data_IF_972076970524
#
_entry.id   IF_972076970524
#
_cell.length_a   1.000
_cell.length_b   1.000
_cell.length_c   1.000
_cell.angle_alpha   90.00
_cell.angle_beta   90.00
_cell.angle_gamma   90.00
#
_symmetry.space_group_name_H-M   'P 1'
#
loop_
_entity.id
_entity.type
_entity.pdbx_description
1 polymer ?
#
# COMPACT_ATOMS: atom_id res chain seq x y z
N UNK A 1 -5.89 -14.67 -17.36
CA UNK A 1 -6.72 -15.41 -18.67
C UNK A 1 -6.28 -15.68 -19.91
N UNK A 2 -5.45 -15.94 -20.28
CA UNK A 2 -4.09 -15.69 -21.50
C UNK A 2 -3.91 -17.15 -21.30
N UNK A 3 -4.23 -18.02 -19.85
CA UNK A 3 -3.23 -19.30 -19.85
C UNK A 3 -3.96 -20.29 -20.40
N UNK A 4 -3.51 -21.09 -21.11
CA UNK A 4 -3.63 -22.40 -22.61
C UNK A 4 -4.00 -23.44 -21.93
N UNK A 5 -4.04 -23.48 -19.90
CA UNK A 5 -4.86 -24.15 -19.23
C UNK A 5 -6.07 -23.85 -18.94
N UNK A 6 -6.12 -22.60 -19.12
CA UNK A 6 -7.66 -22.38 -18.75
C UNK A 6 -8.72 -22.05 -19.71
N UNK A 7 -8.38 -21.48 -20.95
CA UNK A 7 -9.15 -21.30 -21.77
C UNK A 7 -8.96 -22.12 -23.44
N UNK A 8 -7.59 -22.87 -23.53
CA UNK A 8 -6.81 -23.68 -24.30
C UNK A 8 -8.39 -24.59 -25.04
N UNK A 9 -9.35 -25.33 -23.82
CA UNK A 9 -10.37 -26.39 -24.19
C UNK A 9 -11.36 -25.57 -24.54
N UNK A 10 -11.58 -24.25 -24.60
CA UNK A 10 -13.08 -23.92 -25.13
C UNK A 10 -13.07 -23.41 -26.54
N UNK A 11 -14.33 -24.90 -26.57
CA UNK A 11 -14.65 -24.82 -28.23
C UNK A 11 -15.75 -23.63 -28.90
N UNK A 12 -15.29 -22.77 -29.81
CA UNK A 12 -16.22 -21.82 -30.16
C UNK A 12 -17.18 -22.29 -31.73
N UNK A 13 -18.53 -22.80 -31.59
CA UNK A 13 -18.90 -23.01 -32.52
C UNK A 13 -19.74 -21.69 -33.38
N UNK A 14 -19.74 -21.28 -34.59
CA UNK A 14 -19.88 -20.32 -35.35
C UNK A 14 -20.74 -21.26 -35.82
N UNK A 15 -22.14 -20.10 -36.25
CA UNK A 15 -23.18 -20.68 -37.66
C UNK A 15 -23.08 -19.86 -38.54
N UNK A 16 -22.58 -19.62 -39.76
CA UNK A 16 -22.83 -18.89 -40.69
C UNK A 16 -23.67 -19.13 -41.96
N UNK A 17 -24.32 -18.09 -42.11
CA UNK A 17 -24.74 -18.72 -43.66
C UNK A 17 -23.22 -19.03 -45.25
N UNK A 18 -22.60 -18.77 -45.07
CA UNK A 18 -21.35 -18.75 -45.51
C UNK A 18 -20.65 -20.14 -45.17
N UNK A 19 -20.13 -20.87 -46.20
CA UNK A 19 -19.23 -22.10 -45.87
C UNK A 19 -18.27 -21.90 -45.16
N UNK A 20 -17.55 -20.53 -45.74
CA UNK A 20 -16.39 -19.98 -44.53
C UNK A 20 -16.73 -18.61 -43.95
N UNK A 21 -16.71 -18.50 -42.67
CA UNK A 21 -16.89 -16.96 -42.08
C UNK A 21 -15.68 -16.25 -42.55
N UNK A 22 -15.81 -14.78 -42.30
CA UNK A 22 -14.51 -14.01 -42.57
C UNK A 22 -13.73 -13.98 -41.41
N UNK A 23 -12.51 -13.38 -41.58
CA UNK A 23 -11.47 -12.77 -40.39
C UNK A 23 -12.75 -12.01 -39.52
N UNK A 24 -13.29 -11.18 -40.20
CA UNK A 24 -13.68 -10.33 -39.51
C UNK A 24 -14.76 -10.86 -38.06
N UNK A 25 -15.61 -11.32 -38.93
CA UNK A 25 -16.59 -12.37 -38.18
C UNK A 25 -16.23 -13.49 -37.07
N UNK A 26 -14.97 -13.72 -37.07
CA UNK A 26 -14.35 -14.95 -36.49
C UNK A 26 -14.03 -14.07 -35.12
N UNK A 27 -13.10 -12.71 -35.94
CA UNK A 27 -12.69 -11.67 -34.59
C UNK A 27 -14.24 -11.16 -33.68
N UNK A 28 -15.27 -10.81 -34.28
CA UNK A 28 -16.33 -10.56 -33.54
C UNK A 28 -16.43 -11.35 -32.51
N UNK A 29 -16.72 -13.13 -32.62
CA UNK A 29 -17.48 -14.08 -32.28
C UNK A 29 -16.75 -14.29 -31.65
N UNK A 30 -15.38 -14.07 -31.59
CA UNK A 30 -14.15 -14.49 -30.13
C UNK A 30 -14.21 -13.31 -29.11
N UNK A 31 -14.18 -12.16 -29.69
CA UNK A 31 -14.78 -10.85 -28.46
C UNK A 31 -16.00 -10.88 -28.18
N UNK A 32 -17.21 -11.50 -28.56
CA UNK A 32 -18.43 -11.40 -27.70
C UNK A 32 -18.46 -12.41 -26.91
N UNK A 33 -17.60 -13.68 -27.07
CA UNK A 33 -17.70 -14.69 -26.15
C UNK A 33 -16.18 -14.64 -24.93
N UNK A 34 -15.67 -13.84 -25.34
CA UNK A 34 -14.55 -13.57 -24.06
C UNK A 34 -15.26 -12.02 -22.97
N UNK A 35 -16.33 -11.13 -24.15
CA UNK A 35 -16.71 -10.42 -22.86
C UNK A 35 -17.42 -11.33 -22.02
N UNK A 36 -18.51 -11.83 -22.48
CA UNK A 36 -19.33 -12.74 -21.55
C UNK A 36 -18.69 -13.75 -21.21
N UNK A 37 -17.51 -14.29 -20.83
CA UNK A 37 -16.79 -14.70 -19.85
C UNK A 37 -16.23 -13.80 -19.01
N UNK A 38 -15.91 -12.86 -19.14
CA UNK A 38 -15.25 -12.07 -18.64
C UNK A 38 -16.56 -11.08 -17.88
N UNK A 39 -17.67 -10.99 -18.09
CA UNK A 39 -18.66 -10.53 -17.13
C UNK A 39 -19.25 -12.00 -16.11
N UNK A 40 -19.36 -12.89 -16.92
CA UNK A 40 -19.66 -14.49 -15.85
C UNK A 40 -18.77 -14.44 -14.40
N UNK A 41 -17.30 -14.32 -14.94
CA UNK A 41 -16.33 -14.40 -14.20
C UNK A 41 -16.12 -13.13 -12.91
N UNK A 42 -16.70 -11.66 -13.70
CA UNK A 42 -16.83 -10.95 -12.63
C UNK A 42 -17.90 -10.84 -11.74
N UNK A 43 -19.36 -11.33 -12.01
CA UNK A 43 -20.07 -11.97 -11.30
C UNK A 43 -20.05 -12.77 -10.42
N UNK A 44 -19.16 -13.92 -9.94
CA UNK A 44 -18.70 -14.39 -9.61
C UNK A 44 -17.83 -14.29 -8.37
N UNK A 45 -17.47 -12.84 -8.29
CA UNK A 45 -16.66 -12.36 -7.41
C UNK A 45 -17.14 -12.58 -5.78
N UNK A 46 -15.91 -13.68 -5.52
CA UNK A 46 -16.14 -13.81 -4.00
C UNK A 46 -16.10 -12.49 -3.12
N UNK A 47 -16.94 -12.47 -2.43
CA UNK A 47 -16.95 -11.48 -1.32
C UNK A 47 -16.18 -11.42 -0.03
N UNK A 48 -15.06 -11.46 -0.25
CA UNK A 48 -14.45 -11.30 0.97
C UNK A 48 -14.67 -10.41 2.16
N UNK A 49 -14.63 -10.93 3.42
CA UNK A 49 -14.51 -10.01 4.75
C UNK A 49 -13.12 -9.97 5.07
N UNK A 50 -12.98 -8.88 5.76
CA UNK A 50 -11.53 -8.87 6.32
C UNK A 50 -11.79 -9.14 7.88
N UNK A 51 -10.85 -10.02 8.72
CA UNK A 51 -10.67 -10.16 9.94
C UNK A 51 -10.35 -8.90 10.52
N UNK A 52 -11.14 -8.52 11.83
CA UNK A 52 -11.03 -7.57 12.41
C UNK A 52 -10.15 -7.53 13.50
N UNK A 53 -9.56 -8.68 13.89
CA UNK A 53 -8.10 -9.12 14.49
C UNK A 53 -7.08 -8.82 13.84
N UNK A 54 -5.90 -8.20 14.39
CA UNK A 54 -4.25 -8.18 14.08
C UNK A 54 -3.37 -9.53 14.86
N UNK A 55 -2.36 -9.88 14.39
CA UNK A 55 -1.98 -10.32 15.08
C UNK A 55 -0.79 -9.76 15.11
N UNK A 56 0.09 -9.87 15.93
CA UNK A 56 1.66 -9.57 16.57
C UNK A 56 2.83 -10.30 15.80
N UNK A 57 3.33 -9.45 14.71
CA UNK A 57 4.79 -10.24 14.14
C UNK A 57 5.85 -9.45 14.41
N UNK A 58 6.83 -10.58 14.14
CA UNK A 58 8.34 -9.45 14.49
C UNK A 58 8.64 -8.70 13.07
N UNK A 59 9.25 -7.53 13.37
CA UNK A 59 9.34 -6.33 12.20
C UNK A 59 10.44 -7.70 11.22
N UNK A 60 11.56 -8.18 11.48
CA UNK A 60 12.62 -8.94 11.03
C UNK A 60 12.07 -9.79 9.86
N UNK A 61 10.72 -10.65 10.55
CA UNK A 61 9.66 -11.40 9.69
C UNK A 61 9.31 -11.21 8.87
N UNK A 62 8.66 -9.91 9.07
CA UNK A 62 7.72 -8.93 8.20
C UNK A 62 8.46 -8.27 7.06
N UNK A 63 9.44 -7.60 7.36
CA UNK A 63 10.65 -7.25 6.97
C UNK A 63 11.50 -8.00 6.42
N UNK A 64 12.14 -8.31 5.17
CA UNK A 64 12.94 -8.92 4.87
C UNK A 64 14.19 -8.48 3.91
N UNK A 65 14.97 -8.48 3.59
CA UNK A 65 16.29 -8.38 2.87
C UNK A 65 15.77 -8.47 1.60
N UNK A 66 15.48 -6.68 1.00
CA UNK A 66 15.28 -7.16 -0.67
C UNK A 66 15.93 -6.35 -1.31
N UNK A 67 16.58 -7.32 -2.40
CA UNK A 67 16.91 -6.15 -3.19
C UNK A 67 16.16 -5.53 -4.21
N UNK A 68 15.75 -4.40 -4.64
CA UNK A 68 15.07 -3.38 -5.25
C UNK A 68 15.84 -3.02 -6.33
N UNK A 69 15.50 -3.31 -7.88
CA UNK A 69 16.18 -2.55 -8.84
C UNK A 69 15.46 -1.77 -8.77
N UNK A 70 15.80 -0.17 -8.93
CA UNK A 70 15.53 0.82 -9.49
C UNK A 70 15.73 0.87 -10.98
N UNK A 71 14.50 1.15 -11.65
CA UNK A 71 14.46 1.15 -12.83
C UNK A 71 14.41 2.98 -13.84
N UNK A 72 15.42 3.33 -14.73
CA UNK A 72 15.47 4.81 -14.88
C UNK A 72 13.61 5.73 -14.85
N UNK A 73 13.46 6.27 -13.83
CA UNK A 73 12.14 7.42 -13.80
C UNK A 73 12.18 8.16 -15.21
N UNK A 74 12.89 8.39 -16.22
CA UNK A 74 12.52 8.46 -17.36
C UNK A 74 11.17 7.55 -18.03
N UNK A 75 11.48 6.15 -18.32
CA UNK A 75 10.84 4.90 -18.52
C UNK A 75 9.57 4.79 -17.41
N UNK A 76 9.09 5.40 -16.68
CA UNK A 76 8.19 4.99 -16.01
C UNK A 76 8.24 4.31 -14.88
N UNK A 77 9.38 4.00 -14.40
CA UNK A 77 10.35 3.66 -13.36
C UNK A 77 9.96 4.49 -11.92
N UNK A 78 10.38 3.50 -10.80
CA UNK A 78 10.37 4.23 -9.74
C UNK A 78 11.09 5.73 -9.39
N UNK A 79 10.44 6.43 -8.32
CA UNK A 79 11.10 7.50 -8.38
C UNK A 79 12.74 7.79 -8.07
N UNK A 80 13.53 9.07 -8.10
CA UNK A 80 14.69 8.96 -8.28
C UNK A 80 15.11 9.19 -6.43
N UNK A 81 16.18 8.74 -6.20
CA UNK A 81 16.74 9.05 -4.48
C UNK A 81 16.16 10.65 -4.09
N UNK A 82 15.81 11.03 -3.08
CA UNK A 82 15.37 11.98 -2.06
C UNK A 82 16.49 12.89 -2.17
N UNK A 83 17.72 12.47 -2.00
CA UNK A 83 18.88 12.88 -2.29
C UNK A 83 19.87 13.49 -3.60
N UNK A 84 18.44 13.33 -4.81
CA UNK A 84 18.88 13.36 -6.02
C UNK A 84 19.20 15.15 -6.37
N UNK A 85 19.99 15.58 -7.37
CA UNK A 85 19.60 16.90 -7.61
C UNK A 85 18.67 17.40 -8.02
N UNK A 86 17.63 16.62 -9.02
CA UNK A 86 16.72 17.19 -9.29
C UNK A 86 15.48 17.20 -8.67
N UNK A 87 15.44 16.80 -7.36
CA UNK A 87 14.26 16.82 -6.01
C UNK A 87 14.41 18.21 -5.33
N UNK A 88 12.79 18.92 -5.40
CA UNK A 88 13.20 20.47 -4.86
C UNK A 88 13.74 20.68 -3.28
N UNK A 89 14.45 21.61 -3.30
CA UNK A 89 15.02 21.67 -2.16
C UNK A 89 14.57 21.27 -0.84
N UNK A 90 13.02 21.71 -0.77
CA UNK A 90 12.16 21.56 0.43
C UNK A 90 12.19 20.43 0.58
N UNK A 91 12.44 19.47 -0.22
CA UNK A 91 11.99 17.77 0.24
C UNK A 91 13.21 17.12 -0.04
N UNK A 92 14.45 17.81 -0.56
CA UNK A 92 15.69 16.70 -0.75
C UNK A 92 16.40 16.91 0.50
N UNK A 93 16.80 15.54 0.89
CA UNK A 93 17.50 15.64 1.87
C UNK A 93 18.34 13.97 2.42
N UNK A 94 19.17 13.92 2.63
CA UNK A 94 20.49 13.08 3.06
C UNK A 94 19.75 12.06 4.47
N UNK A 95 18.91 10.69 3.64
CA UNK A 95 18.40 10.19 5.00
C UNK A 95 19.15 8.66 5.37
N UNK A 96 20.55 9.12 4.81
CA UNK A 96 21.60 8.07 5.20
C UNK A 96 21.80 8.04 6.75
N UNK A 97 22.14 9.41 7.49
CA UNK A 97 21.86 9.96 8.79
C UNK A 97 21.32 10.60 9.96
N UNK A 98 19.99 9.75 8.98
CA UNK A 98 18.70 9.65 10.53
C UNK A 98 18.38 8.72 11.15
N UNK A 99 18.47 8.40 11.80
CA UNK A 99 18.36 7.23 13.19
C UNK A 99 16.39 6.88 13.03
N UNK A 100 15.88 7.34 12.34
CA UNK A 100 14.35 7.44 12.44
C UNK A 100 13.59 6.85 11.34
N UNK A 101 14.75 6.77 10.18
CA UNK A 101 14.12 6.44 9.12
C UNK A 101 14.75 4.88 8.64
N UNK A 102 14.38 4.08 8.25
CA UNK A 102 14.30 2.86 8.60
C UNK A 102 15.68 2.17 7.22
N UNK A 103 15.86 3.48 6.36
CA UNK A 103 16.23 2.57 5.16
C UNK A 103 17.48 4.28 5.19
N UNK A 104 18.55 4.20 4.29
CA UNK A 104 19.54 4.48 3.82
C UNK A 104 19.09 5.78 3.04
N UNK A 105 17.80 5.76 2.18
CA UNK A 105 17.36 6.59 1.34
C UNK A 105 15.99 6.41 0.75
N UNK A 106 15.45 7.15 0.34
CA UNK A 106 13.78 7.27 -0.11
C UNK A 106 13.65 7.17 -1.77
N UNK A 107 13.40 6.27 -2.49
CA UNK A 107 13.09 6.35 -3.97
C UNK A 107 11.63 6.59 -4.14
N UNK A 108 11.06 7.15 -3.46
CA UNK A 108 9.37 7.63 -3.59
C UNK A 108 8.76 8.08 -4.64
N UNK A 109 7.66 8.47 -4.78
CA UNK A 109 7.17 9.62 -5.71
C UNK A 109 7.15 11.17 -4.85
N UNK A 110 7.03 12.39 -5.66
CA UNK A 110 6.78 13.18 -5.24
C UNK A 110 6.45 13.65 -3.82
N UNK A 111 5.35 12.93 -3.52
CA UNK A 111 4.46 13.14 -2.62
C UNK A 111 4.83 11.97 -1.39
N UNK A 112 5.17 11.25 -1.73
CA UNK A 112 6.20 10.21 -0.56
C UNK A 112 7.39 11.24 0.09
N UNK A 113 8.32 11.91 -0.87
CA UNK A 113 9.04 12.57 -0.53
C UNK A 113 8.58 13.76 -0.15
N UNK A 114 8.16 14.76 0.13
CA UNK A 114 6.96 16.00 0.98
C UNK A 114 6.56 15.39 1.95
N UNK A 115 5.64 13.91 2.17
CA UNK A 115 5.73 13.27 3.42
C UNK A 115 6.98 13.14 4.01
N UNK A 116 7.99 12.69 3.81
CA UNK A 116 9.29 12.54 4.33
C UNK A 116 9.66 13.83 5.05
N UNK A 117 9.56 14.66 4.28
CA UNK A 117 10.05 16.10 4.32
C UNK A 117 9.37 16.74 5.61
N UNK A 118 8.16 16.74 5.61
CA UNK A 118 7.43 17.10 6.39
C UNK A 118 7.67 16.42 8.00
N UNK A 119 7.80 15.22 7.83
CA UNK A 119 7.99 14.17 9.46
C UNK A 119 9.28 14.83 9.96
N UNK A 120 10.03 14.68 8.98
CA UNK A 120 11.27 15.09 9.84
C UNK A 120 11.08 16.54 10.53
N UNK A 121 10.15 17.77 10.46
CA UNK A 121 9.85 18.78 10.90
C UNK A 121 9.61 18.30 12.16
N UNK A 122 8.91 17.41 12.49
CA UNK A 122 8.02 16.84 13.95
C UNK A 122 8.84 15.90 14.59
N UNK A 123 9.62 14.85 14.21
CA UNK A 123 10.37 14.22 14.47
C UNK A 123 10.98 14.16 15.81
N UNK A 124 11.75 15.45 16.07
CA UNK A 124 11.24 16.03 17.25
C UNK A 124 10.43 15.75 18.30
N UNK A 125 9.32 16.54 18.02
CA UNK A 125 8.82 16.25 18.88
C UNK A 125 8.17 14.79 19.25
N UNK A 126 7.76 13.98 18.53
CA UNK A 126 7.79 12.44 18.22
C UNK A 126 8.82 11.82 19.39
N UNK A 127 10.09 12.52 19.32
CA UNK A 127 10.90 11.45 20.37
C UNK A 127 11.24 12.04 21.18
N UNK A 128 10.67 13.89 21.92
CA UNK A 128 10.70 13.55 23.12
C UNK A 128 9.28 13.15 24.10
N UNK A 129 8.32 12.41 22.88
CA UNK A 129 7.00 11.76 23.45
C UNK A 129 7.40 10.53 23.92
N UNK A 130 8.50 9.74 23.03
CA UNK A 130 8.15 8.54 22.67
C UNK A 130 9.70 7.63 22.52
N UNK A 131 9.95 6.61 23.07
CA UNK A 131 11.89 6.05 23.65
C UNK A 131 12.25 5.75 22.25
N UNK A 132 11.57 5.38 21.13
CA UNK A 132 12.18 5.34 19.89
C UNK A 132 10.98 5.86 18.70
N UNK A 133 11.21 5.95 17.87
CA UNK A 133 10.57 6.75 16.58
C UNK A 133 11.40 6.24 15.50
N UNK A 134 10.67 4.94 14.54
CA UNK A 134 10.57 4.53 13.18
C UNK A 134 9.65 4.56 12.29
N UNK A 135 10.21 5.19 11.24
CA UNK A 135 9.07 5.65 9.68
C UNK A 135 9.77 4.58 8.79
N UNK A 136 9.45 3.67 8.19
CA UNK A 136 9.75 2.18 7.59
C UNK A 136 8.96 2.49 6.24
N UNK A 137 9.70 2.79 5.03
CA UNK A 137 8.74 2.40 4.21
C UNK A 137 8.75 0.89 3.41
N UNK A 138 7.16 0.76 3.56
CA UNK A 138 6.37 -0.58 3.21
C UNK A 138 7.48 -1.42 2.12
N UNK A 139 7.69 -0.79 0.92
CA UNK A 139 8.45 -1.78 -0.53
C UNK A 139 7.52 -2.86 -0.21
N UNK A 140 6.07 -2.89 -0.49
CA UNK A 140 4.97 -4.01 -0.32
C UNK A 140 5.70 -5.47 0.25
N UNK A 141 5.91 -5.40 1.13
CA UNK A 141 5.82 -6.48 2.22
C UNK A 141 5.25 -6.98 3.43
N UNK A 142 4.66 -5.68 3.46
CA UNK A 142 3.10 -6.19 4.30
C UNK A 142 1.83 -5.59 3.86
N UNK A 143 1.03 -5.79 3.82
CA UNK A 143 -0.47 -6.17 3.34
C UNK A 143 -1.12 -6.36 4.35
N UNK A 144 -2.13 -5.12 4.84
CA UNK A 144 -3.47 -5.46 5.37
C UNK A 144 -4.42 -5.61 4.68
N UNK A 145 -5.90 -6.20 4.70
CA UNK A 145 -7.36 -6.44 4.10
C UNK A 145 -8.45 -5.33 4.87
N UNK A 146 -9.39 -5.07 3.92
CA UNK A 146 -9.84 -4.19 4.63
C UNK A 146 -10.91 -4.93 5.49
N UNK A 147 -11.90 -4.37 6.18
CA UNK A 147 -13.13 -5.20 6.98
C UNK A 147 -13.99 -5.57 5.74
N UNK A 148 -14.67 -4.33 4.98
CA UNK A 148 -15.77 -4.66 4.41
C UNK A 148 -16.01 -5.41 3.04
N UNK A 149 -14.67 -5.55 1.99
CA UNK A 149 -14.59 -6.24 1.42
C UNK A 149 -13.13 -6.60 1.00
N UNK A 150 -12.59 -7.17 1.90
CA UNK A 150 -11.49 -7.85 1.83
C UNK A 150 -10.37 -7.48 0.78
N UNK A 151 -10.24 -5.72 0.39
CA UNK A 151 -9.30 -5.50 -0.57
C UNK A 151 -8.25 -5.45 0.13
N UNK A 152 -7.37 -6.06 -0.41
CA UNK A 152 -5.77 -5.51 0.01
C UNK A 152 -5.10 -4.38 -0.30
N UNK A 153 -4.30 -3.79 0.82
CA UNK A 153 -4.19 -2.93 1.08
C UNK A 153 -2.60 -3.20 1.59
N UNK A 154 -1.97 -1.97 0.89
CA UNK A 154 -0.15 -2.06 1.05
C UNK A 154 -0.21 -0.38 1.40
N UNK A 155 0.22 0.36 2.74
CA UNK A 155 0.37 1.41 3.02
C UNK A 155 1.74 1.25 2.62
N UNK A 156 2.11 2.66 2.48
CA UNK A 156 3.23 2.91 1.94
C UNK A 156 4.49 3.21 3.09
N UNK A 157 3.68 4.11 4.12
CA UNK A 157 4.90 3.97 4.85
C UNK A 157 4.16 3.17 6.52
N UNK A 158 4.90 2.79 7.49
CA UNK A 158 4.56 2.32 8.78
C UNK A 158 5.55 3.16 9.65
N UNK A 159 5.06 3.88 10.67
CA UNK A 159 5.46 4.32 11.63
C UNK A 159 5.11 3.87 13.14
N UNK A 160 6.37 3.64 13.58
CA UNK A 160 6.53 2.51 14.92
C UNK A 160 7.14 3.53 15.94
N UNK A 161 5.97 3.59 16.93
CA UNK A 161 6.39 4.71 18.01
C UNK A 161 5.86 3.86 19.32
N UNK A 162 7.07 4.02 19.97
CA UNK A 162 7.75 2.93 21.70
C UNK A 162 7.96 3.66 22.55
N UNK A 163 6.89 3.09 23.78
CA UNK A 163 7.55 3.61 24.58
C UNK A 163 7.45 2.74 26.04
N UNK A 164 8.31 2.47 26.78
CA UNK A 164 8.95 1.50 27.39
C UNK A 164 8.47 1.99 28.68
N UNK A 165 7.58 0.63 29.34
CA UNK A 165 7.14 1.13 30.73
C UNK A 165 7.89 0.25 32.01
N UNK A 166 7.32 -0.01 32.81
CA UNK A 166 7.96 -0.28 34.33
C UNK A 166 7.70 -1.82 33.85
N UNK A 167 6.59 -1.61 33.08
CA UNK A 167 6.09 -3.54 33.44
C UNK A 167 6.02 -3.83 31.63
N UNK A 168 6.95 -4.12 30.80
CA UNK A 168 6.83 -3.80 29.05
C UNK A 168 6.67 -2.76 28.79
N UNK A 169 6.35 -2.70 27.52
CA UNK A 169 6.28 -1.78 26.95
C UNK A 169 4.84 -1.56 25.84
N UNK A 170 4.51 -0.17 25.16
CA UNK A 170 3.42 0.16 24.85
C UNK A 170 4.22 0.18 23.00
N UNK A 171 3.65 -0.14 22.19
CA UNK A 171 4.05 0.11 20.77
C UNK A 171 2.36 0.97 20.05
N UNK A 172 2.84 1.65 19.30
CA UNK A 172 1.76 2.25 18.37
C UNK A 172 2.18 2.07 17.12
N UNK A 173 1.57 1.36 16.20
CA UNK A 173 1.92 1.15 14.99
C UNK A 173 0.98 2.24 14.36
N UNK A 174 1.70 3.19 13.27
CA UNK A 174 0.69 3.97 12.08
C UNK A 174 0.95 3.55 11.15
N UNK A 175 -0.57 3.27 10.04
CA UNK A 175 -0.16 3.04 8.85
C UNK A 175 -0.48 4.21 8.20
N UNK A 176 0.35 4.95 6.75
CA UNK A 176 0.43 6.02 6.41
C UNK A 176 0.19 6.10 5.01
N UNK A 177 -0.24 6.72 4.05
CA UNK A 177 -0.33 6.90 2.74
C UNK A 177 -0.42 7.99 2.14
N UNK A 178 0.54 7.97 1.65
CA UNK A 178 0.94 9.52 1.07
C UNK A 178 0.28 9.67 -0.28
N UNK A 179 -0.79 10.42 -0.59
CA UNK A 179 -1.42 10.70 -2.06
C UNK A 179 -1.09 11.94 -2.96
N UNK A 180 -1.57 11.55 -3.89
CA UNK A 180 -1.66 12.79 -5.20
C UNK A 180 -2.85 13.33 -4.87
N UNK A 181 -3.26 14.54 -5.19
CA UNK A 181 -4.64 14.69 -5.32
C UNK A 181 -5.37 14.67 -6.62
N UNK A 182 -5.16 14.03 -7.75
CA UNK A 182 -5.80 12.90 -8.45
C UNK A 182 -6.25 11.50 -8.41
N UNK A 183 -5.60 11.41 -6.75
CA UNK A 183 -5.91 10.13 -6.86
C UNK A 183 -6.57 9.44 -5.83
N UNK A 184 -7.02 10.83 -4.68
CA UNK A 184 -7.63 10.77 -3.56
C UNK A 184 -9.43 10.22 -3.81
N UNK A 185 -9.99 10.74 -4.65
CA UNK A 185 -11.14 10.47 -5.17
C UNK A 185 -11.41 8.72 -5.44
N UNK A 186 -10.42 8.08 -6.20
CA UNK A 186 -10.50 7.04 -6.72
C UNK A 186 -10.00 6.11 -5.50
N UNK A 187 -9.15 6.26 -4.83
CA UNK A 187 -8.37 5.56 -3.57
C UNK A 187 -9.10 6.09 -1.98
N UNK A 188 -9.96 6.64 -2.08
CA UNK A 188 -10.62 7.37 -0.92
C UNK A 188 -11.53 5.81 0.14
N UNK A 189 -11.93 4.73 -0.94
CA UNK A 189 -11.82 3.49 -0.14
C UNK A 189 -10.61 2.99 1.21
N UNK A 190 -9.18 3.25 0.73
CA UNK A 190 -8.29 3.42 1.59
C UNK A 190 -8.34 4.00 2.73
N UNK A 191 -8.73 5.54 2.13
CA UNK A 191 -8.53 6.55 3.60
C UNK A 191 -9.91 5.97 4.73
N UNK A 192 -10.95 5.81 4.42
CA UNK A 192 -11.82 4.79 4.95
C UNK A 192 -11.65 4.09 5.57
N UNK A 193 -11.14 2.54 5.20
CA UNK A 193 -10.21 2.20 5.55
C UNK A 193 -9.17 2.18 6.98
N UNK A 194 -8.12 3.49 6.45
CA UNK A 194 -7.80 3.84 7.43
C UNK A 194 -8.20 4.48 8.82
N UNK A 195 -8.91 5.22 8.79
CA UNK A 195 -10.37 5.93 9.88
C UNK A 195 -10.77 4.71 10.70
N UNK A 196 -11.12 3.63 9.98
CA UNK A 196 -11.91 2.56 10.29
C UNK A 196 -10.73 2.14 11.88
N UNK A 197 -9.18 1.77 11.68
CA UNK A 197 -8.74 1.59 12.19
C UNK A 197 -8.71 2.16 13.85
N UNK A 198 -8.29 3.39 13.41
CA UNK A 198 -8.68 4.49 14.82
C UNK A 198 -9.86 4.03 15.18
N UNK A 199 -11.31 4.23 14.42
CA UNK A 199 -12.31 4.32 15.29
C UNK A 199 -13.22 3.53 16.19
N UNK A 200 -11.93 1.83 15.71
CA UNK A 200 -12.84 0.81 16.24
C UNK A 200 -12.02 -0.27 17.09
N UNK A 201 -11.06 0.55 17.94
CA UNK A 201 -10.16 -0.09 18.97
C UNK A 201 -9.94 -1.39 18.97
N UNK A 202 -9.03 -1.62 17.80
CA UNK A 202 -9.13 -3.17 17.39
C UNK A 202 -8.22 -3.93 17.94
N UNK A 203 -8.85 -4.92 18.12
CA UNK A 203 -7.96 -5.95 19.27
C UNK A 203 -6.78 -6.54 18.22
N UNK A 204 -5.90 -6.79 19.17
CA UNK A 204 -4.12 -6.85 18.56
C UNK A 204 -4.12 -7.84 19.56
N UNK A 205 -3.90 -9.29 18.90
CA UNK A 205 -3.44 -10.54 19.50
C UNK A 205 -2.02 -9.80 20.00
N UNK A 206 -1.17 -10.33 21.41
CA UNK A 206 -0.13 -10.16 21.89
C UNK A 206 0.57 -11.17 22.31
N UNK A 207 2.03 -11.06 21.47
CA UNK A 207 2.94 -12.02 22.30
C UNK A 207 3.45 -12.26 23.84
N UNK A 208 3.10 -11.21 24.75
CA UNK A 208 3.01 -10.81 26.01
C UNK A 208 2.29 -10.51 26.48
N UNK A 209 2.01 -10.63 28.03
CA UNK A 209 0.63 -10.38 28.70
C UNK A 209 1.24 -8.83 28.94
N UNK A 210 2.23 -8.28 29.62
CA UNK A 210 2.28 -7.06 29.48
C UNK A 210 2.81 -5.94 28.74
N UNK A 211 2.85 -6.32 27.32
CA UNK A 211 3.02 -5.04 26.04
C UNK A 211 1.53 -4.92 25.43
N UNK A 212 1.91 -3.99 25.39
CA UNK A 212 0.53 -3.30 24.56
C UNK A 212 1.27 -2.82 23.28
N UNK A 213 -0.17 -3.38 21.84
CA UNK A 213 -0.42 -2.68 20.73
C UNK A 213 -0.92 -1.94 20.39
N UNK A 214 -1.09 -0.75 19.81
CA UNK A 214 -2.33 0.15 19.10
C UNK A 214 -2.04 0.16 17.44
N UNK A 215 -3.17 -0.21 17.02
CA UNK A 215 -3.03 0.22 15.41
C UNK A 215 -3.58 1.53 15.24
N UNK A 216 -3.30 2.24 14.41
CA UNK A 216 -3.86 3.77 13.81
C UNK A 216 -3.46 3.62 12.10
N UNK A 217 -4.26 4.06 11.73
CA UNK A 217 -4.65 4.83 10.26
C UNK A 217 -4.87 6.85 10.45
N UNK A 218 -4.04 6.78 9.09
CA UNK A 218 -3.81 8.35 9.15
C UNK A 218 -4.55 8.73 8.06
N UNK A 219 -5.44 9.87 7.84
CA UNK A 219 -5.66 10.52 6.84
C UNK A 219 -4.27 10.75 5.58
N UNK A 220 -4.88 10.48 4.32
CA UNK A 220 -3.95 10.57 3.17
C UNK A 220 -3.31 12.03 3.27
N UNK A 221 -1.66 11.87 3.81
CA UNK A 221 -1.03 13.07 3.36
C UNK A 221 -1.19 13.51 1.78
N UNK A 222 -1.52 14.51 1.65
CA UNK A 222 -2.04 15.36 0.78
C UNK A 222 -1.15 16.53 0.80
N UNK A 223 -0.14 16.87 0.19
CA UNK A 223 1.16 18.31 0.08
C UNK A 223 -0.03 19.36 -0.26
N UNK A 224 -0.79 19.61 -0.50
CA UNK A 224 -1.69 20.82 -1.31
C UNK A 224 -2.87 21.08 -0.80
N UNK A 225 -3.69 19.58 -0.39
CA UNK A 225 -5.09 19.82 0.51
C UNK A 225 -4.83 19.64 1.76
N UNK A 226 -4.19 19.21 2.48
CA UNK A 226 -4.12 18.33 3.98
C UNK A 226 -2.67 18.46 4.89
N UNK A 227 -1.77 19.44 4.45
CA UNK A 227 -0.21 19.38 4.78
C UNK A 227 -0.52 20.17 6.75
N UNK A 228 -1.76 21.03 6.93
CA UNK A 228 -2.22 21.69 7.63
C UNK A 228 -2.89 21.49 8.89
N UNK A 229 -3.65 20.19 9.01
CA UNK A 229 -4.23 19.78 9.70
C UNK A 229 -3.47 18.99 10.63
#
# INVERSE_FOLDING_TARGET
ILDKNYLGNIKIHITSKYETPTTDVLYYACFKVLGSIAESISSIKKTYEGSKEFTVEYVHDVFKNKKCNYIDPHNGGIGMSQNDISVPIDYKMDLSKEDWFAFEDNYGTSEEKAFVAYFKKYVNELKDKYDKVYLVRNERQLHIYSFDGGERFEPDYLLFLHTQKNDGYEQLQVFIEPKGTHLIEKDSWKEDFLLQLESNAIPVTKFADNNKYKIWGFHFFNRDERSVE
#
